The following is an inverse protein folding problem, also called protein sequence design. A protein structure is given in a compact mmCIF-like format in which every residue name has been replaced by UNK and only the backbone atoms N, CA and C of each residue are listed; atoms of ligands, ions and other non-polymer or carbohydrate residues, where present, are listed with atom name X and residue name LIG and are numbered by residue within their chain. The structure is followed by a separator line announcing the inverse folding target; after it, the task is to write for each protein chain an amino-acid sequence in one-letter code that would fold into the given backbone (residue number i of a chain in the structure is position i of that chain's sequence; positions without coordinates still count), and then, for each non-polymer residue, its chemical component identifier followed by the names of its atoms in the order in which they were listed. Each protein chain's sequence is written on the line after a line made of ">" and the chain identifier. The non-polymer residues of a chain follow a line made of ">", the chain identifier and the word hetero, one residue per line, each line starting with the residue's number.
data_IF_227700496270
#
_entry.id   IF_227700496270
#
_cell.length_a   1.000
_cell.length_b   1.000
_cell.length_c   1.000
_cell.angle_alpha   90.00
_cell.angle_beta   90.00
_cell.angle_gamma   90.00
#
_symmetry.space_group_name_H-M   'P 1'
#
loop_
_entity.id
_entity.type
_entity.pdbx_description
1 polymer ?
#
# COMPACT_ATOMS: atom_id res chain seq x y z
N UNK A 1 2.27 -38.68 7.18
CA UNK A 1 1.47 -38.01 8.33
C UNK A 1 0.97 -36.79 7.35
N UNK A 2 -0.25 -36.35 7.04
CA UNK A 2 -0.68 -34.83 6.90
C UNK A 2 0.01 -33.97 7.82
N UNK A 3 0.18 -32.93 7.89
CA UNK A 3 1.05 -32.20 9.50
C UNK A 3 -0.47 -32.00 9.77
N UNK A 4 -0.52 -32.16 11.43
CA UNK A 4 -1.75 -31.88 12.20
C UNK A 4 -1.91 -30.51 12.25
N UNK A 5 -2.94 -29.60 11.92
CA UNK A 5 -2.80 -28.47 12.10
C UNK A 5 -3.49 -27.87 13.30
N UNK A 6 -2.74 -27.22 14.54
CA UNK A 6 -3.78 -26.60 14.73
C UNK A 6 -4.99 -25.91 15.33
N UNK A 7 -6.00 -25.76 15.70
CA UNK A 7 -7.54 -24.81 15.05
C UNK A 7 -7.15 -23.58 15.59
N UNK A 8 -7.91 -22.63 14.36
CA UNK A 8 -8.26 -21.80 14.81
C UNK A 8 -9.13 -21.20 14.14
N UNK A 9 -9.58 -19.46 15.01
CA UNK A 9 -10.70 -18.57 14.74
C UNK A 9 -10.36 -17.37 14.24
N UNK A 10 -11.56 -17.21 13.30
CA UNK A 10 -11.33 -16.17 12.86
C UNK A 10 -12.90 -15.27 13.66
N UNK A 11 -12.75 -14.44 14.08
CA UNK A 11 -14.20 -13.81 14.82
C UNK A 11 -13.97 -12.15 14.10
N UNK A 12 -15.15 -11.88 14.09
CA UNK A 12 -15.25 -10.21 13.48
C UNK A 12 -16.49 -9.81 14.74
N UNK A 13 -16.15 -8.48 14.73
CA UNK A 13 -16.74 -7.59 15.71
C UNK A 13 -18.77 -7.84 15.87
N UNK A 14 -18.64 -8.18 14.74
CA UNK A 14 -20.44 -8.18 14.48
C UNK A 14 -20.81 -9.34 15.23
N UNK A 15 -20.01 -10.11 15.17
CA UNK A 15 -20.39 -11.52 16.68
C UNK A 15 -20.14 -13.01 15.01
N UNK A 16 -19.52 -12.40 13.81
CA UNK A 16 -19.53 -13.53 12.36
C UNK A 16 -17.99 -14.72 13.23
N UNK A 17 -18.30 -15.92 13.63
CA UNK A 17 -17.00 -17.07 13.20
C UNK A 17 -16.82 -17.55 12.42
N UNK A 18 -15.82 -17.82 12.62
CA UNK A 18 -15.35 -18.74 11.03
C UNK A 18 -14.39 -19.59 11.65
N UNK A 19 -13.95 -20.72 10.98
CA UNK A 19 -13.15 -22.05 12.11
C UNK A 19 -12.82 -22.46 10.84
N UNK A 20 -10.95 -22.85 11.12
CA UNK A 20 -10.07 -23.05 10.30
C UNK A 20 -9.02 -24.08 10.90
N UNK A 21 -7.82 -23.15 10.57
CA UNK A 21 -6.60 -24.21 11.23
C UNK A 21 -5.53 -22.81 11.14
N UNK A 22 -4.67 -22.78 12.02
CA UNK A 22 -3.41 -22.12 12.35
C UNK A 22 -2.20 -22.53 11.10
N UNK A 23 -1.98 -21.61 9.93
CA UNK A 23 -0.59 -21.72 9.34
C UNK A 23 0.30 -21.03 9.12
N UNK A 24 0.10 -20.10 10.32
CA UNK A 24 1.76 -18.99 10.45
C UNK A 24 1.85 -19.28 12.19
N UNK A 25 2.41 -17.98 12.88
CA UNK A 25 2.79 -17.88 14.58
C UNK A 25 1.47 -18.52 14.75
N UNK A 26 1.80 -18.56 16.30
CA UNK A 26 0.55 -18.85 17.21
C UNK A 26 0.25 -17.83 17.84
N UNK A 27 -1.09 -17.76 18.45
CA UNK A 27 -1.29 -16.68 19.45
C UNK A 27 -2.51 -15.97 18.95
N UNK A 28 -2.48 -14.57 18.81
CA UNK A 28 -3.70 -13.93 18.82
C UNK A 28 -3.19 -12.49 17.58
N UNK A 29 -3.86 -12.37 16.87
CA UNK A 29 -3.78 -10.55 16.24
C UNK A 29 -5.53 -9.92 15.75
N UNK A 30 -5.14 -8.58 15.88
CA UNK A 30 -6.38 -7.73 15.84
C UNK A 30 -6.21 -6.94 14.55
N UNK A 31 -7.26 -6.76 13.78
CA UNK A 31 -6.94 -5.16 12.73
C UNK A 31 -8.55 -5.17 12.01
N UNK A 32 -8.20 -4.40 11.26
CA UNK A 32 -9.16 -4.32 9.82
C UNK A 32 -9.27 -5.24 9.19
N UNK A 33 -10.28 -6.35 9.27
CA UNK A 33 -9.99 -7.61 8.28
C UNK A 33 -10.24 -6.55 6.83
N UNK A 34 -9.78 -6.91 5.58
CA UNK A 34 -10.07 -6.35 4.54
C UNK A 34 -9.50 -7.74 3.24
N UNK A 35 -10.14 -7.30 2.29
CA UNK A 35 -10.05 -8.94 1.18
C UNK A 35 -9.29 -7.89 -0.06
N UNK A 36 -8.97 -8.62 -0.40
CA UNK A 36 -7.76 -8.45 -1.82
C UNK A 36 -8.06 -9.54 -2.60
N UNK A 37 -8.05 -8.96 -4.05
CA UNK A 37 -8.36 -9.92 -5.15
C UNK A 37 -7.48 -10.01 -6.23
N UNK A 38 -6.11 -10.02 -5.54
CA UNK A 38 -5.03 -10.23 -6.46
C UNK A 38 -5.29 -11.56 -6.61
N UNK A 39 -4.44 -12.13 -7.75
CA UNK A 39 -4.10 -13.76 -7.89
C UNK A 39 -2.67 -13.93 -7.17
N UNK A 40 -2.09 -13.34 -7.49
CA UNK A 40 -0.21 -13.68 -7.41
C UNK A 40 -0.01 -11.94 -6.20
N UNK A 41 1.06 -12.51 -6.24
CA UNK A 41 1.93 -11.31 -5.48
C UNK A 41 1.41 -11.17 -3.65
N UNK A 42 0.87 -12.64 -3.06
CA UNK A 42 0.67 -12.35 -1.28
C UNK A 42 2.53 -11.84 -0.51
N UNK A 43 3.27 -12.29 -1.06
CA UNK A 43 4.58 -11.95 -0.04
C UNK A 43 4.81 -10.00 -0.15
N UNK A 44 4.80 -9.73 -1.50
CA UNK A 44 4.54 -8.11 -1.26
C UNK A 44 3.45 -7.62 -0.78
N UNK A 45 2.12 -8.41 -1.25
CA UNK A 45 0.73 -7.50 -0.14
C UNK A 45 1.40 -7.74 1.46
N UNK A 46 1.90 -8.78 1.82
CA UNK A 46 2.30 -9.04 3.44
C UNK A 46 3.02 -8.07 3.52
N UNK A 47 4.44 -7.44 2.69
CA UNK A 47 5.34 -6.95 3.14
C UNK A 47 4.71 -5.42 2.80
N UNK A 48 4.21 -4.85 2.04
CA UNK A 48 3.34 -3.47 2.08
C UNK A 48 3.10 -3.04 3.29
N UNK A 49 3.90 -1.34 3.75
CA UNK A 49 3.81 -1.08 4.65
C UNK A 49 1.77 -0.52 5.17
N UNK A 50 1.34 -0.33 3.66
CA UNK A 50 -0.26 0.49 3.46
C UNK A 50 -1.00 -0.50 4.66
N UNK A 51 -0.80 -2.18 4.44
CA UNK A 51 -1.92 -3.05 5.06
C UNK A 51 -1.44 -2.82 7.25
N UNK A 52 -0.24 -2.17 7.57
CA UNK A 52 -0.06 -2.25 9.00
C UNK A 52 -1.95 -2.41 9.44
N UNK A 53 -1.79 -2.73 10.55
CA UNK A 53 -3.00 -3.08 11.27
C UNK A 53 -4.23 -3.68 10.55
N UNK A 54 -4.12 -4.43 9.22
CA UNK A 54 -4.84 -4.52 8.86
C UNK A 54 -4.65 -6.23 8.70
N UNK A 55 -6.20 -7.19 8.81
CA UNK A 55 -5.86 -8.34 8.59
C UNK A 55 -6.61 -8.75 6.99
N UNK A 56 -5.54 -9.25 5.87
CA UNK A 56 -5.98 -9.16 4.41
C UNK A 56 -6.36 -10.95 4.42
N UNK A 57 -7.59 -10.54 3.69
CA UNK A 57 -7.94 -11.95 3.38
C UNK A 57 -7.57 -12.11 1.69
N UNK A 58 -7.13 -13.34 1.39
CA UNK A 58 -7.22 -13.32 -0.21
C UNK A 58 -7.98 -14.23 -0.75
N UNK A 59 -8.71 -13.50 -1.76
CA UNK A 59 -9.98 -14.17 -2.48
C UNK A 59 -9.64 -15.07 -3.42
N UNK A 60 -8.32 -15.40 -3.99
CA UNK A 60 -7.68 -16.50 -4.55
C UNK A 60 -7.71 -17.59 -3.86
N UNK A 61 -8.05 -19.00 -4.40
CA UNK A 61 -8.00 -19.75 -3.36
C UNK A 61 -7.03 -20.65 -3.08
N UNK A 62 -6.22 -20.48 -3.86
CA UNK A 62 -4.48 -20.97 -3.36
C UNK A 62 -3.48 -20.44 -3.22
N UNK A 63 -3.34 -19.83 -2.22
CA UNK A 63 -2.39 -18.77 -1.65
C UNK A 63 -0.83 -19.68 -1.56
N UNK A 64 0.04 -19.47 -1.74
CA UNK A 64 1.32 -20.34 -0.99
C UNK A 64 2.09 -20.97 -1.91
N UNK A 65 1.32 -21.60 -2.96
CA UNK A 65 1.49 -22.00 -4.05
C UNK A 65 3.19 -21.95 -5.01
N UNK A 66 3.62 -20.69 -4.93
CA UNK A 66 5.01 -20.44 -5.55
C UNK A 66 5.73 -20.09 -4.23
N UNK A 67 5.67 -20.66 -3.25
CA UNK A 67 6.75 -20.28 -2.15
C UNK A 67 7.40 -18.77 -1.96
N UNK A 68 7.80 -18.66 -1.15
CA UNK A 68 8.48 -17.28 -0.36
C UNK A 68 10.28 -17.56 -1.25
N UNK A 69 10.47 -16.09 -1.29
CA UNK A 69 11.73 -15.80 -1.47
C UNK A 69 12.09 -14.15 -1.37
N UNK A 70 13.80 -14.08 -1.25
CA UNK A 70 14.31 -12.59 -0.72
C UNK A 70 14.24 -11.96 -1.36
N UNK A 71 13.65 -11.84 -2.67
CA UNK A 71 13.69 -10.48 -3.69
C UNK A 71 12.26 -9.67 -3.89
N UNK A 72 11.16 -10.84 -3.30
CA UNK A 72 9.56 -10.50 -3.67
C UNK A 72 9.39 -9.79 -2.05
N UNK A 73 9.65 -9.04 -1.79
CA UNK A 73 9.67 -8.33 -0.36
C UNK A 73 9.56 -6.59 -0.90
N UNK A 74 8.70 -5.94 -0.26
CA UNK A 74 8.26 -4.20 -0.53
C UNK A 74 8.55 -3.64 0.63
N UNK A 75 9.34 -4.09 1.74
CA UNK A 75 9.60 -3.38 3.24
C UNK A 75 10.59 -4.78 3.71
N UNK A 76 11.32 -4.13 5.20
CA UNK A 76 11.93 -5.06 5.27
C UNK A 76 11.37 -5.98 6.59
N UNK A 77 10.25 -6.12 6.35
CA UNK A 77 9.15 -7.23 7.51
C UNK A 77 8.14 -7.06 7.09
N UNK A 78 6.62 -8.30 7.47
CA UNK A 78 6.15 -8.23 7.48
C UNK A 78 5.34 -6.65 7.99
N UNK A 79 4.36 -5.92 7.57
CA UNK A 79 3.92 -5.38 8.24
C UNK A 79 1.83 -5.39 8.22
N UNK A 80 1.44 -6.65 7.67
CA UNK A 80 0.09 -7.06 7.07
C UNK A 80 -0.11 -7.65 9.00
N UNK A 81 -1.05 -7.23 9.65
CA UNK A 81 -1.62 -7.52 10.81
C UNK A 81 -1.82 -9.23 10.99
N UNK A 82 -1.98 -10.00 10.00
CA UNK A 82 -2.62 -11.34 9.59
C UNK A 82 -3.34 -11.58 8.53
N UNK A 83 -3.07 -12.80 8.12
CA UNK A 83 -3.52 -13.61 6.78
C UNK A 83 -4.36 -14.44 6.91
N UNK A 84 -5.65 -14.36 5.84
CA UNK A 84 -6.55 -14.87 5.89
C UNK A 84 -6.25 -15.92 4.05
N UNK A 85 -6.94 -16.93 4.29
CA UNK A 85 -6.99 -17.74 2.76
C UNK A 85 -7.52 -18.73 2.77
N UNK A 86 -8.24 -19.60 1.80
CA UNK A 86 -9.28 -20.53 2.09
C UNK A 86 -7.93 -21.95 2.05
N UNK A 87 -7.35 -21.96 0.97
CA UNK A 87 -5.92 -23.25 1.26
C UNK A 87 -4.87 -22.87 0.96
N UNK A 88 -4.01 -23.36 1.68
CA UNK A 88 -2.58 -23.30 1.35
C UNK A 88 -2.27 -24.51 1.09
N UNK A 89 -1.32 -24.60 -0.39
CA UNK A 89 -0.86 -25.47 -0.99
C UNK A 89 0.17 -26.93 0.31
N UNK A 90 -0.48 -28.09 0.06
CA UNK A 90 0.59 -29.27 0.40
C UNK A 90 2.39 -28.79 -0.17
N UNK A 91 2.28 -28.72 -1.12
CA UNK A 91 3.61 -28.51 -1.78
C UNK A 91 3.41 -27.31 -2.13
N UNK A 92 4.30 -26.30 -2.19
CA UNK A 92 4.54 -24.81 -3.42
C UNK A 92 6.09 -25.43 -3.90
N UNK A 93 5.82 -24.76 -5.68
CA UNK A 93 6.83 -24.86 -6.71
C UNK A 93 6.86 -23.77 -7.35
N UNK A 94 7.72 -23.72 -7.33
CA UNK A 94 8.64 -22.52 -8.38
C UNK A 94 10.07 -22.50 -8.30
N UNK A 95 10.48 -21.59 -9.37
CA UNK A 95 12.23 -21.69 -9.62
C UNK A 95 12.88 -21.09 -8.51
N UNK A 96 12.13 -19.72 -8.07
CA UNK A 96 12.40 -18.89 -7.69
C UNK A 96 12.38 -19.17 -5.97
N UNK A 97 11.33 -20.34 -5.54
CA UNK A 97 11.28 -20.53 -4.19
C UNK A 97 12.46 -21.13 -3.07
N UNK A 98 12.57 -20.21 -2.60
CA UNK A 98 13.36 -20.76 -0.88
C UNK A 98 12.73 -21.18 0.09
N UNK A 99 11.50 -21.04 0.40
CA UNK A 99 10.55 -21.39 1.48
C UNK A 99 9.47 -21.60 1.04
N UNK A 100 8.57 -22.32 2.18
CA UNK A 100 6.95 -22.50 1.88
C UNK A 100 7.00 -21.31 2.83
N UNK A 101 5.49 -20.73 2.48
CA UNK A 101 4.81 -19.25 2.55
C UNK A 101 4.72 -19.73 4.45
N UNK A 102 4.10 -20.94 5.00
CA UNK A 102 3.86 -21.19 6.59
C UNK A 102 5.72 -21.35 7.12
N UNK A 103 6.14 -21.96 7.14
CA UNK A 103 7.56 -20.88 7.71
C UNK A 103 7.54 -19.80 7.43
N UNK A 104 7.69 -19.11 6.25
CA UNK A 104 8.03 -17.39 6.25
C UNK A 104 6.64 -16.83 6.97
N UNK A 105 5.49 -17.24 7.21
CA UNK A 105 4.96 -16.65 8.13
C UNK A 105 5.39 -17.14 9.77
N UNK A 106 5.44 -18.26 9.90
CA UNK A 106 6.04 -18.38 11.51
C UNK A 106 7.50 -17.20 11.81
N UNK A 107 8.20 -17.74 11.09
CA UNK A 107 9.48 -17.22 11.21
C UNK A 107 9.16 -15.20 11.47
N UNK A 108 8.53 -14.38 11.06
CA UNK A 108 7.68 -13.37 10.93
C UNK A 108 7.12 -13.10 11.98
N UNK A 109 6.38 -13.95 12.50
CA UNK A 109 6.03 -14.08 13.92
C UNK A 109 4.23 -13.46 12.89
N UNK A 110 3.75 -13.98 12.19
CA UNK A 110 2.46 -13.42 11.64
C UNK A 110 1.24 -14.81 11.51
N UNK A 111 0.16 -14.13 12.76
CA UNK A 111 -0.97 -15.14 12.70
C UNK A 111 -1.82 -15.14 11.40
N UNK A 112 -1.81 -16.49 11.36
CA UNK A 112 -2.70 -16.67 9.83
C UNK A 112 -3.50 -18.07 10.20
N UNK A 113 -4.59 -17.80 9.07
CA UNK A 113 -5.46 -18.55 9.51
C UNK A 113 -5.93 -19.59 7.86
N UNK A 114 -6.05 -20.49 7.81
CA UNK A 114 -6.42 -21.21 6.28
C UNK A 114 -7.63 -21.99 6.51
N UNK A 115 -8.28 -22.84 5.66
CA UNK A 115 -9.51 -23.86 5.85
C UNK A 115 -10.85 -23.43 6.30
N UNK A 116 -11.48 -21.62 5.98
CA UNK A 116 -12.66 -21.32 5.74
C UNK A 116 -12.96 -20.81 4.45
N UNK A 117 -13.89 -20.42 4.55
CA UNK A 117 -15.27 -20.01 3.56
C UNK A 117 -14.86 -18.32 3.39
N UNK A 118 -13.94 -18.18 2.75
CA UNK A 118 -13.39 -17.04 2.25
C UNK A 118 -13.89 -16.19 1.05
N UNK A 119 -15.25 -16.40 0.15
CA UNK A 119 -15.80 -16.44 -0.46
C UNK A 119 -17.03 -15.86 0.55
N UNK A 120 -17.59 -16.47 1.42
CA UNK A 120 -18.81 -16.04 2.32
C UNK A 120 -18.35 -14.45 3.61
N UNK A 121 -16.31 -14.63 3.66
CA UNK A 121 -15.92 -13.43 4.29
C UNK A 121 -16.11 -12.30 3.55
N UNK A 122 -16.01 -12.68 2.52
CA UNK A 122 -15.57 -11.32 0.92
C UNK A 122 -17.19 -11.09 1.31
N UNK A 123 -18.24 -11.66 0.77
CA UNK A 123 -19.35 -10.79 0.85
C UNK A 123 -20.11 -10.44 2.41
N UNK A 124 -19.62 -10.72 3.08
CA UNK A 124 -20.10 -10.00 4.68
C UNK A 124 -19.18 -8.40 4.30
N UNK A 125 -17.92 -8.63 4.05
CA UNK A 125 -16.87 -7.52 3.94
C UNK A 125 -17.66 -6.01 3.09
N UNK A 126 -18.12 -6.95 1.82
CA UNK A 126 -18.33 -6.14 0.91
C UNK A 126 -19.72 -5.56 1.17
N UNK A 127 -20.67 -6.20 1.92
CA UNK A 127 -22.53 -6.23 1.72
C UNK A 127 -22.42 -5.13 2.91
N UNK A 128 -21.02 -4.97 4.49
CA UNK A 128 -21.24 -4.44 5.95
C UNK A 128 -20.01 -3.51 5.76
N UNK A 129 -19.16 -3.56 4.89
CA UNK A 129 -17.72 -3.01 4.84
C UNK A 129 -16.88 -3.36 5.74
N UNK A 130 -15.83 -3.25 5.52
CA UNK A 130 -14.84 -3.53 6.69
C UNK A 130 -15.25 -3.56 8.00
N UNK A 131 -14.38 -4.76 8.74
CA UNK A 131 -15.26 -5.17 9.71
C UNK A 131 -13.85 -5.32 10.80
N UNK A 132 -14.07 -4.61 12.08
CA UNK A 132 -12.75 -5.36 12.80
C UNK A 132 -13.16 -6.77 12.85
N UNK A 133 -11.96 -7.77 13.31
CA UNK A 133 -11.73 -8.54 13.65
C UNK A 133 -10.42 -9.13 14.55
N UNK A 134 -10.35 -10.37 14.83
CA UNK A 134 -9.47 -11.57 15.48
C UNK A 134 -8.96 -12.58 14.96
N UNK A 135 -8.10 -12.92 14.71
CA UNK A 135 -7.67 -14.53 14.22
C UNK A 135 -7.02 -15.09 15.57
N UNK A 136 -7.71 -16.11 16.52
CA UNK A 136 -7.13 -16.40 17.47
C UNK A 136 -6.61 -18.10 17.02
N UNK A 137 -5.63 -18.77 17.38
CA UNK A 137 -5.15 -20.02 17.34
C UNK A 137 -5.22 -20.48 18.16
N UNK A 138 -4.67 -21.67 18.37
CA UNK A 138 -4.97 -22.75 19.40
C UNK A 138 -6.42 -23.09 20.37
N UNK A 139 -6.70 -22.18 19.84
CA UNK A 139 -8.43 -22.46 21.08
C UNK A 139 -9.80 -22.26 20.28
N UNK A 140 -10.92 -22.81 20.47
CA UNK A 140 -12.05 -22.44 20.59
C UNK A 140 -12.96 -21.89 21.48
N UNK A 141 -12.23 -21.03 21.94
CA UNK A 141 -13.19 -19.69 22.46
C UNK A 141 -12.90 -18.49 21.77
N UNK A 142 -14.88 -18.63 20.99
CA UNK A 142 -15.55 -17.89 20.80
C UNK A 142 -15.45 -16.31 21.01
N UNK A 143 -15.98 -16.66 22.12
CA UNK A 143 -16.19 -15.22 23.31
C UNK A 143 -15.35 -14.38 23.42
N UNK A 144 -13.77 -14.86 23.38
CA UNK A 144 -12.77 -14.37 23.75
C UNK A 144 -12.43 -13.42 22.39
N UNK A 145 -12.40 -14.09 21.42
CA UNK A 145 -12.20 -14.01 19.75
C UNK A 145 -12.64 -12.67 19.57
N UNK A 146 -14.49 -13.14 19.70
CA UNK A 146 -15.18 -11.58 19.66
C UNK A 146 -15.11 -10.48 20.27
N UNK A 147 -14.42 -10.27 22.19
CA UNK A 147 -14.18 -9.44 22.57
C UNK A 147 -12.81 -8.97 21.98
N UNK A 148 -11.72 -9.81 21.54
CA UNK A 148 -10.92 -9.29 20.92
C UNK A 148 -11.02 -8.15 19.70
N UNK A 149 -11.59 -8.65 19.06
CA UNK A 149 -12.19 -7.87 17.63
C UNK A 149 -12.85 -6.84 17.92
N UNK A 150 -13.70 -6.68 18.70
CA UNK A 150 -14.23 -5.29 19.33
C UNK A 150 -13.60 -4.61 19.97
N UNK A 151 -12.39 -5.00 20.61
CA UNK A 151 -11.43 -4.04 21.34
C UNK A 151 -10.20 -3.40 20.29
N UNK A 152 -10.23 -3.50 18.78
CA UNK A 152 -9.92 -2.75 17.60
C UNK A 152 -10.32 -1.60 17.54
N UNK A 153 -9.82 -0.24 17.85
CA UNK A 153 -10.67 0.98 17.60
C UNK A 153 -11.42 1.69 16.16
N UNK A 154 -10.84 0.57 15.75
CA UNK A 154 -10.53 1.16 13.53
C UNK A 154 -9.86 1.75 13.53
N UNK A 155 -9.47 2.02 12.11
CA UNK A 155 -8.63 2.87 11.03
C UNK A 155 -8.49 4.24 11.15
N UNK A 156 -9.48 5.02 11.23
CA UNK A 156 -9.79 6.57 11.42
C UNK A 156 -9.69 7.03 12.89
N UNK A 157 -8.81 8.19 12.49
CA UNK A 157 -8.34 9.40 13.38
C UNK A 157 -6.72 8.22 13.82
N UNK A 158 -6.26 7.07 13.07
CA UNK A 158 -4.58 6.08 13.22
C UNK A 158 -4.36 6.94 12.37
N UNK A 159 -3.40 7.73 12.89
CA UNK A 159 -1.43 8.49 12.18
C UNK A 159 -0.88 6.64 12.21
N UNK A 160 -1.01 6.18 11.60
CA UNK A 160 0.05 5.26 10.89
C UNK A 160 1.38 5.29 10.18
N UNK A 161 1.36 6.37 9.45
CA UNK A 161 2.21 6.88 8.53
C UNK A 161 4.03 6.98 9.62
N UNK A 162 3.60 7.92 10.41
CA UNK A 162 4.81 7.60 11.60
C UNK A 162 4.86 6.72 11.98
N UNK A 163 4.26 5.29 12.29
CA UNK A 163 4.35 4.25 13.02
C UNK A 163 5.24 3.28 11.84
N UNK A 164 4.83 3.78 10.92
CA UNK A 164 5.76 2.99 9.73
C UNK A 164 7.01 3.13 9.29
N UNK A 165 6.96 4.54 9.44
CA UNK A 165 8.35 4.95 8.93
C UNK A 165 9.23 4.76 9.23
N UNK A 166 10.71 5.24 8.27
CA UNK A 166 11.70 5.14 8.81
C UNK A 166 12.38 6.04 9.92
N UNK A 167 13.08 5.60 10.92
CA UNK A 167 13.49 6.78 11.70
C UNK A 167 15.11 7.46 11.29
N UNK A 168 15.58 7.16 10.65
CA UNK A 168 16.77 8.19 9.89
C UNK A 168 16.60 7.71 8.16
N UNK A 169 17.18 9.32 7.96
CA UNK A 169 17.33 9.61 6.72
C UNK A 169 18.42 8.38 5.60
N UNK A 170 17.97 7.70 4.51
CA UNK A 170 18.74 6.81 4.14
C UNK A 170 18.54 7.29 2.28
N UNK A 171 19.72 6.77 1.57
CA UNK A 171 20.17 6.87 0.53
C UNK A 171 19.52 5.45 -0.36
N UNK A 172 18.23 5.49 -1.58
CA UNK A 172 18.58 4.70 -2.52
C UNK A 172 18.56 4.31 -3.80
N UNK A 173 19.43 3.35 -4.26
CA UNK A 173 19.95 2.91 -5.28
C UNK A 173 19.54 2.29 -6.37
N UNK A 174 19.05 1.34 -5.44
CA UNK A 174 18.52 -0.34 -6.11
C UNK A 174 17.09 0.25 -7.71
N UNK A 175 17.39 -0.54 -8.70
CA UNK A 175 16.74 0.14 -9.78
C UNK A 175 15.70 -1.43 -9.54
N UNK A 176 14.80 -1.53 -10.76
CA UNK A 176 14.25 -2.41 -11.26
C UNK A 176 14.79 -3.81 -11.10
N UNK A 177 13.59 -5.01 -10.70
CA UNK A 177 14.15 -6.19 -10.86
C UNK A 177 13.95 -6.91 -12.46
N UNK A 178 14.86 -7.88 -13.24
CA UNK A 178 14.94 -8.14 -14.41
C UNK A 178 15.15 -9.67 -14.24
N UNK A 179 14.50 -10.72 -15.05
CA UNK A 179 14.58 -11.82 -15.17
C UNK A 179 16.07 -12.05 -15.68
N UNK A 180 16.80 -13.05 -14.92
CA UNK A 180 18.33 -13.67 -14.96
C UNK A 180 19.29 -12.65 -14.50
N UNK A 181 18.93 -11.11 -14.34
CA UNK A 181 20.24 -10.82 -13.91
C UNK A 181 20.00 -10.15 -12.14
N UNK A 182 18.01 -10.54 -11.71
CA UNK A 182 17.74 -9.56 -10.59
C UNK A 182 17.84 -7.87 -10.50
N UNK A 183 18.26 -7.83 -9.53
CA UNK A 183 18.41 -6.12 -9.47
C UNK A 183 19.63 -5.33 -9.42
N UNK A 184 19.21 -4.00 -10.17
CA UNK A 184 19.96 -3.22 -10.52
C UNK A 184 21.04 -2.55 -9.88
N UNK A 185 21.72 -1.53 -10.10
CA UNK A 185 22.21 -0.18 -9.42
C UNK A 185 22.29 1.37 -10.10
N UNK A 186 21.31 2.30 -9.22
CA UNK A 186 21.78 3.37 -10.06
C UNK A 186 22.99 4.11 -10.06
N UNK A 187 23.98 4.29 -11.17
CA UNK A 187 25.17 4.71 -11.15
C UNK A 187 25.21 6.08 -11.55
N UNK A 188 24.60 6.76 -12.42
CA UNK A 188 24.68 7.86 -12.81
C UNK A 188 23.11 9.16 -12.94
N UNK A 189 22.93 9.29 -11.42
CA UNK A 189 21.86 10.07 -11.41
C UNK A 189 21.50 11.46 -12.15
N UNK A 190 20.34 11.71 -12.77
CA UNK A 190 20.53 12.95 -13.62
C UNK A 190 19.16 14.04 -12.52
N UNK A 191 18.39 13.44 -11.30
CA UNK A 191 17.68 14.17 -10.62
C UNK A 191 18.02 13.85 -9.15
N UNK A 192 17.55 14.83 -8.39
CA UNK A 192 17.86 14.70 -6.72
C UNK A 192 16.37 14.46 -6.71
N UNK A 193 15.69 13.86 -6.01
CA UNK A 193 14.22 13.22 -5.22
C UNK A 193 14.57 12.96 -3.68
N UNK A 194 13.74 13.61 -3.25
CA UNK A 194 13.58 13.68 -1.77
C UNK A 194 11.85 12.94 -2.00
N UNK A 195 11.89 11.88 -1.11
CA UNK A 195 11.07 10.53 -1.20
C UNK A 195 10.86 10.95 0.54
N UNK A 196 9.18 11.24 0.74
CA UNK A 196 9.06 11.09 2.40
C UNK A 196 8.43 9.56 2.65
N UNK A 197 8.92 9.10 3.66
CA UNK A 197 8.61 7.52 3.73
C UNK A 197 7.39 7.84 4.75
N UNK A 198 6.10 7.67 4.21
CA UNK A 198 4.59 7.07 4.75
C UNK A 198 4.59 5.83 5.18
N UNK A 199 5.12 5.29 4.68
CA UNK A 199 5.42 3.38 4.56
C UNK A 199 5.74 3.23 2.74
N UNK A 200 6.84 3.36 2.21
CA UNK A 200 7.53 3.05 1.09
C UNK A 200 7.30 2.06 0.99
N UNK A 201 6.74 1.21 -0.27
CA UNK A 201 7.36 -0.24 -0.91
C UNK A 201 8.48 0.65 -1.46
N UNK A 202 9.17 -0.59 -1.48
CA UNK A 202 10.58 -0.74 -2.57
C UNK A 202 10.32 -0.63 -3.82
N UNK A 203 9.78 -0.77 -4.62
CA UNK A 203 9.43 -0.98 -5.63
C UNK A 203 9.21 0.46 -6.34
N UNK A 204 8.66 1.53 -5.90
CA UNK A 204 8.26 2.81 -5.76
C UNK A 204 10.19 3.56 -5.75
N UNK A 205 10.65 3.38 -5.05
CA UNK A 205 12.16 3.87 -4.93
C UNK A 205 13.11 3.29 -6.03
N UNK A 206 12.48 1.43 -6.22
CA UNK A 206 13.41 1.05 -7.99
C UNK A 206 12.94 1.75 -8.75
N UNK A 207 11.87 2.32 -9.32
CA UNK A 207 10.93 2.71 -10.66
C UNK A 207 11.88 4.20 -10.50
N UNK A 208 11.70 5.20 -8.90
CA UNK A 208 12.28 5.90 -9.47
C UNK A 208 13.87 6.05 -9.47
N UNK A 209 14.99 5.56 -8.99
CA UNK A 209 16.27 5.01 -9.24
C UNK A 209 16.37 4.53 -10.66
N UNK A 210 15.29 3.35 -11.29
CA UNK A 210 15.32 3.19 -12.49
C UNK A 210 15.32 4.54 -13.73
N UNK A 211 14.94 5.43 -13.61
CA UNK A 211 14.77 6.58 -13.85
C UNK A 211 15.23 8.09 -14.21
N UNK A 212 16.36 7.30 -13.37
CA UNK A 212 17.51 8.42 -12.87
C UNK A 212 17.76 9.14 -11.67
N UNK A 213 16.67 8.91 -10.83
CA UNK A 213 17.02 9.75 -9.67
C UNK A 213 17.98 9.06 -8.83
N UNK A 214 18.85 9.75 -8.12
CA UNK A 214 19.16 9.75 -7.03
C UNK A 214 18.04 10.32 -5.42
N UNK A 215 17.61 9.09 -4.92
CA UNK A 215 16.04 9.19 -3.78
C UNK A 215 16.99 9.38 -2.80
N UNK A 216 16.63 10.32 -2.01
CA UNK A 216 16.98 10.45 -0.52
C UNK A 216 16.08 10.49 0.08
N UNK A 217 15.67 8.90 0.88
CA UNK A 217 14.24 8.85 1.73
C UNK A 217 14.31 9.39 3.38
N UNK A 218 13.44 10.09 3.78
CA UNK A 218 13.43 11.15 5.06
C UNK A 218 11.83 10.29 5.74
N UNK A 219 12.91 10.36 6.71
CA UNK A 219 11.20 10.06 7.93
C UNK A 219 9.89 10.74 7.51
N UNK A 220 8.89 10.34 7.82
CA UNK A 220 7.18 11.00 7.98
C UNK A 220 7.58 12.16 8.13
N UNK A 221 7.72 12.35 9.41
CA UNK A 221 7.85 13.84 10.11
C UNK A 221 9.09 14.87 9.80
N UNK A 222 9.66 14.74 8.86
CA UNK A 222 11.14 15.79 8.43
C UNK A 222 10.23 17.13 8.30
N UNK A 223 10.48 18.08 8.49
CA UNK A 223 10.22 19.30 8.15
C UNK A 223 10.17 19.74 6.52
N UNK A 224 9.53 20.34 5.78
CA UNK A 224 9.71 20.84 4.25
C UNK A 224 10.66 21.76 4.72
N UNK A 225 11.61 22.75 5.33
CA UNK A 225 13.32 23.10 5.42
C UNK A 225 14.58 22.28 5.29
N UNK A 226 14.34 21.29 5.90
CA UNK A 226 15.07 20.02 5.70
C UNK A 226 14.74 19.04 4.48
N UNK A 227 14.03 18.93 4.03
CA UNK A 227 13.93 18.43 2.16
C UNK A 227 14.37 19.37 1.54
N UNK A 228 14.26 20.67 1.76
CA UNK A 228 14.56 21.67 0.68
C UNK A 228 16.13 21.97 0.91
N UNK A 229 16.58 21.83 1.78
CA UNK A 229 18.08 21.93 2.30
C UNK A 229 18.68 21.07 1.27
N UNK A 230 18.24 19.87 0.83
CA UNK A 230 18.92 18.56 -0.33
C UNK A 230 19.19 19.17 -1.45
N UNK A 231 18.17 21.01 -1.71
CA UNK A 231 18.44 20.98 -3.03
C UNK A 231 17.76 19.81 -4.30
N UNK A 232 16.41 19.18 -3.98
CA UNK A 232 15.58 18.78 -4.64
C UNK A 232 15.55 19.17 -5.95
N UNK A 233 15.65 18.47 -7.10
CA UNK A 233 14.54 18.69 -8.38
C UNK A 233 13.23 18.20 -8.44
N UNK A 234 13.03 17.46 -7.51
CA UNK A 234 11.12 16.91 -6.41
C UNK A 234 11.41 16.39 -6.14
N UNK A 235 10.06 16.33 -5.57
CA UNK A 235 9.55 16.10 -4.29
C UNK A 235 8.27 14.55 -4.50
N UNK A 236 8.59 13.58 -3.85
CA UNK A 236 7.71 12.34 -3.76
C UNK A 236 7.20 12.34 -2.32
N UNK A 237 5.78 11.93 -2.60
CA UNK A 237 4.81 11.55 -0.94
C UNK A 237 4.84 10.35 -1.35
N UNK A 238 5.08 9.25 -0.37
CA UNK A 238 4.85 7.94 -1.09
C UNK A 238 3.54 7.30 -0.58
N UNK A 239 3.10 5.91 -0.61
CA UNK A 239 1.88 5.37 -0.21
C UNK A 239 2.22 4.94 1.43
N UNK A 240 1.36 4.76 2.22
CA UNK A 240 1.18 4.52 3.27
C UNK A 240 0.03 3.98 3.90
N UNK A 241 -0.19 3.51 5.43
CA UNK A 241 -0.89 2.94 5.72
C UNK A 241 -1.78 4.11 6.97
N UNK A 242 -3.21 3.58 7.14
CA UNK A 242 -4.02 4.65 8.24
C UNK A 242 -4.76 5.55 7.35
N UNK A 243 -5.47 6.94 8.36
CA UNK A 243 -6.17 7.97 8.18
C UNK A 243 -5.24 9.34 7.75
N UNK A 244 -5.15 9.45 6.54
CA UNK A 244 -4.51 11.40 5.81
C UNK A 244 -4.71 12.13 6.96
N UNK A 245 -5.82 11.96 7.52
CA UNK A 245 -6.03 13.39 8.03
C UNK A 245 -5.35 13.88 9.59
N UNK A 246 -4.52 12.83 10.49
CA UNK A 246 -3.82 13.22 11.35
C UNK A 246 -2.37 13.47 11.01
N UNK A 247 -2.22 13.39 9.71
CA UNK A 247 -0.61 13.68 9.28
C UNK A 247 -1.01 14.93 8.85
N UNK A 248 -0.79 16.26 9.74
CA UNK A 248 -1.03 17.46 9.89
C UNK A 248 0.58 17.78 9.38
N UNK A 249 2.09 17.54 10.29
CA UNK A 249 3.03 17.74 9.65
C UNK A 249 3.76 17.22 7.97
N UNK A 250 2.85 16.08 7.18
CA UNK A 250 3.00 16.21 5.80
C UNK A 250 2.15 17.07 4.91
N UNK A 251 0.83 17.42 5.56
CA UNK A 251 -0.04 18.17 4.94
C UNK A 251 0.96 19.49 5.14
N UNK A 252 1.46 19.95 5.91
CA UNK A 252 1.89 21.26 6.16
C UNK A 252 3.07 21.24 5.17
N UNK A 253 4.16 20.18 5.04
CA UNK A 253 5.22 20.23 4.21
C UNK A 253 5.01 20.28 2.88
N UNK A 254 3.67 19.56 2.29
CA UNK A 254 3.46 19.46 1.41
C UNK A 254 2.33 20.84 0.47
N UNK A 255 2.11 21.73 1.23
CA UNK A 255 2.06 22.65 1.42
C UNK A 255 2.84 23.75 0.75
N UNK A 256 3.56 23.74 1.65
CA UNK A 256 4.77 24.58 1.22
C UNK A 256 5.60 24.33 -0.08
N UNK A 257 5.94 22.86 -0.17
CA UNK A 257 6.09 22.98 -1.89
C UNK A 257 5.35 23.00 -3.16
N UNK A 258 4.35 22.81 -2.64
CA UNK A 258 3.46 23.30 -3.88
C UNK A 258 3.60 24.65 -4.20
N UNK A 259 3.20 25.18 -2.97
CA UNK A 259 3.45 27.13 -2.86
C UNK A 259 4.99 27.01 -3.68
N UNK A 260 6.09 27.22 -3.39
CA UNK A 260 7.35 27.28 -3.65
C UNK A 260 7.44 26.62 -4.98
N UNK A 261 6.49 25.62 -5.42
CA UNK A 261 6.24 25.36 -7.37
C UNK A 261 7.27 24.23 -7.37
N UNK A 262 7.88 23.43 -6.44
CA UNK A 262 8.36 22.38 -6.58
C UNK A 262 7.70 21.36 -7.27
N UNK A 263 8.77 20.02 -8.05
CA UNK A 263 7.82 19.29 -8.87
C UNK A 263 7.15 18.01 -7.65
N UNK A 264 6.13 18.12 -7.80
CA UNK A 264 5.46 17.04 -6.25
C UNK A 264 4.80 16.01 -6.75
N UNK A 265 4.78 14.70 -6.44
CA UNK A 265 3.94 13.33 -7.18
C UNK A 265 3.86 12.34 -5.58
N UNK A 266 2.58 12.53 -5.84
CA UNK A 266 2.04 11.43 -4.56
C UNK A 266 1.07 10.58 -4.78
N UNK A 267 1.68 9.61 -4.08
CA UNK A 267 1.08 7.93 -4.55
C UNK A 267 0.01 7.46 -2.90
N UNK A 268 -1.28 7.24 -3.04
CA UNK A 268 -1.94 6.53 -2.29
C UNK A 268 -1.96 7.51 -1.09
N UNK A 269 -1.21 7.57 0.09
CA UNK A 269 -1.43 8.18 1.05
C UNK A 269 -0.98 9.79 0.36
N UNK A 270 0.22 9.76 -0.31
CA UNK A 270 0.76 11.02 -1.09
C UNK A 270 -0.25 11.59 -1.41
N UNK A 271 -1.20 11.00 -1.80
CA UNK A 271 -2.44 11.79 -3.62
C UNK A 271 -3.23 11.86 -2.14
N UNK A 272 -3.45 11.77 -1.01
CA UNK A 272 -4.33 11.78 0.17
C UNK A 272 -4.03 13.49 0.60
N UNK A 273 -2.92 13.22 1.25
CA UNK A 273 -2.21 14.48 1.74
C UNK A 273 -2.07 15.38 0.76
N UNK A 274 -2.02 15.05 -0.36
CA UNK A 274 -1.87 16.24 -1.28
C UNK A 274 -3.13 16.69 -1.43
N UNK A 275 -4.29 16.16 -1.66
CA UNK A 275 -5.47 16.61 -1.55
C UNK A 275 -5.93 17.43 -0.04
N UNK A 276 -5.33 17.02 0.89
CA UNK A 276 -5.49 17.96 2.46
C UNK A 276 -4.79 18.91 2.30
N UNK A 277 -3.34 18.83 1.33
CA UNK A 277 -2.53 20.31 1.12
C UNK A 277 -3.19 21.28 0.83
N UNK A 278 -3.87 21.18 -0.73
CA UNK A 278 -4.89 21.96 -1.65
C UNK A 278 -6.52 22.36 -0.66
N UNK A 279 -6.64 21.64 0.40
CA UNK A 279 -8.19 22.43 1.14
C UNK A 279 -9.17 21.17 0.62
N UNK A 280 -8.73 20.16 -0.46
CA UNK A 280 -9.94 19.05 -0.54
C UNK A 280 -10.12 18.20 1.40
N UNK A 281 -10.95 17.63 0.69
CA UNK A 281 -11.50 16.88 2.15
C UNK A 281 -11.07 15.03 1.80
N UNK A 282 -11.19 14.19 2.89
CA UNK A 282 -11.24 13.37 2.40
C UNK A 282 -12.08 12.15 3.43
N UNK A 283 -12.68 10.78 3.22
CA UNK A 283 -13.57 10.43 3.44
C UNK A 283 -13.42 8.73 3.62
N UNK A 284 -13.59 8.49 4.68
CA UNK A 284 -13.47 6.91 5.17
C UNK A 284 -14.29 5.87 4.10
N UNK A 285 -14.28 5.09 3.02
CA UNK A 285 -15.23 4.27 2.33
C UNK A 285 -15.36 3.24 2.66
N UNK A 286 -16.45 2.85 2.50
CA UNK A 286 -17.18 1.21 3.15
C UNK A 286 -16.14 0.15 2.68
N UNK A 287 -15.83 -0.08 1.69
CA UNK A 287 -14.97 -1.53 1.51
C UNK A 287 -13.75 -0.94 1.46
N UNK A 288 -13.21 0.02 1.16
CA UNK A 288 -11.59 0.57 0.40
C UNK A 288 -11.52 -0.19 -1.37
N UNK A 289 -10.63 0.16 -1.76
CA UNK A 289 -10.06 -0.93 -3.03
C UNK A 289 -9.07 -1.48 -2.58
N UNK A 290 -8.95 -2.71 -2.61
CA UNK A 290 -7.32 -3.93 -2.26
C UNK A 290 -7.30 -4.80 -3.81
N UNK A 291 -6.63 -4.93 -4.51
CA UNK A 291 -6.64 -5.64 -5.63
C UNK A 291 -5.96 -5.07 -6.21
N UNK A 292 -5.35 -6.07 -7.17
CA UNK A 292 -4.31 -6.02 -8.76
C UNK A 292 -5.28 -5.97 -10.02
N UNK A 293 -6.66 -5.52 -10.35
CA UNK A 293 -7.80 -5.78 -11.07
C UNK A 293 -8.56 -4.34 -11.34
N UNK A 294 -8.18 -3.61 -10.98
CA UNK A 294 -8.96 -2.36 -10.68
C UNK A 294 -9.36 -1.30 -11.79
N UNK A 295 -10.12 -1.43 -12.93
CA UNK A 295 -10.06 -0.34 -13.74
C UNK A 295 -10.55 0.79 -13.32
N UNK A 296 -9.34 1.85 -14.29
CA UNK A 296 -9.16 2.73 -14.03
C UNK A 296 -9.14 3.81 -15.25
N UNK A 297 -10.16 5.07 -15.33
CA UNK A 297 -10.45 5.90 -16.85
C UNK A 297 -9.20 6.88 -16.52
N UNK A 298 -8.49 6.93 -17.53
CA UNK A 298 -7.02 8.40 -17.49
C UNK A 298 -8.46 9.32 -18.84
N UNK A 299 -8.69 10.48 -17.84
CA UNK A 299 -9.22 11.67 -18.67
C UNK A 299 -8.95 12.21 -19.74
N UNK A 300 -7.45 11.85 -19.52
CA UNK A 300 -6.39 13.38 -20.65
C UNK A 300 -6.49 12.73 -22.43
N UNK A 301 -6.70 10.65 -22.15
CA UNK A 301 -6.82 10.82 -23.12
C UNK A 301 -7.96 9.57 -24.01
N UNK A 302 -8.51 8.98 -22.34
CA UNK A 302 -10.11 8.54 -22.48
C UNK A 302 -9.58 6.83 -22.06
N UNK A 303 -8.40 6.02 -22.13
CA UNK A 303 -7.84 4.89 -22.24
C UNK A 303 -7.99 4.00 -20.95
N UNK A 304 -8.59 3.16 -20.73
CA UNK A 304 -8.36 2.38 -19.22
C UNK A 304 -7.66 1.67 -19.39
N UNK A 305 -7.07 1.69 -17.62
CA UNK A 305 -5.45 1.21 -17.38
C UNK A 305 -6.41 0.30 -16.11
N UNK A 306 -5.51 -0.87 -16.27
CA UNK A 306 -6.08 -1.76 -15.17
C UNK A 306 -4.85 -1.43 -13.92
N UNK A 307 -5.26 -1.53 -12.84
CA UNK A 307 -4.05 -0.51 -11.69
C UNK A 307 -4.03 -1.68 -10.54
N UNK A 308 -3.14 -1.80 -9.67
CA UNK A 308 -3.34 -1.96 -8.38
C UNK A 308 -3.44 -1.12 -7.60
N UNK A 309 -4.48 -1.36 -6.26
CA UNK A 309 -5.32 -0.68 -5.33
C UNK A 309 -5.22 -0.92 -4.21
N UNK A 310 -4.93 -0.53 -3.46
CA UNK A 310 -4.66 -0.42 -1.63
C UNK A 310 -4.86 0.71 -1.00
N UNK A 311 -6.01 0.89 -0.43
CA UNK A 311 -6.64 2.01 0.35
C UNK A 311 -8.22 2.19 1.07
N UNK A 312 -7.91 2.72 1.96
CA UNK A 312 -9.59 2.59 2.87
C UNK A 312 -9.71 3.71 2.51
N UNK A 313 -9.21 5.14 2.53
CA UNK A 313 -9.70 6.38 2.14
C UNK A 313 -9.11 6.83 1.01
N UNK A 314 -10.68 7.84 0.59
CA UNK A 314 -10.50 8.47 -0.62
C UNK A 314 -10.46 9.92 -0.37
N UNK A 315 -10.01 11.36 -1.75
CA UNK A 315 -10.33 12.33 -1.85
C UNK A 315 -11.93 12.48 -2.45
N UNK A 316 -12.47 13.11 -1.48
CA UNK A 316 -13.87 13.55 -2.12
C UNK A 316 -13.51 14.88 -3.19
N UNK A 317 -14.12 13.93 -4.48
CA UNK A 317 -13.80 15.00 -5.44
C UNK A 317 -14.46 16.12 -5.58
N UNK A 318 -15.89 16.35 -4.93
CA UNK A 318 -16.47 17.77 -4.74
C UNK A 318 -15.98 18.49 -4.40
N UNK A 319 -14.85 18.30 -3.26
CA UNK A 319 -14.04 19.13 -2.25
C UNK A 319 -13.07 19.60 -3.25
N UNK A 320 -12.33 19.55 -4.56
CA UNK A 320 -11.30 19.91 -4.93
C UNK A 320 -11.39 21.51 -4.99
N UNK A 321 -10.07 21.93 -5.11
CA UNK A 321 -10.36 23.52 -5.41
C UNK A 321 -10.45 23.55 -7.19
N UNK A 322 -10.35 24.73 -7.14
CA UNK A 322 -10.62 25.17 -8.82
C UNK A 322 -9.14 25.22 -9.57
N UNK A 323 -8.38 25.18 -9.18
CA UNK A 323 -7.14 24.98 -9.79
C UNK A 323 -6.65 23.24 -9.44
N UNK A 324 -7.62 22.48 -9.07
CA UNK A 324 -7.05 21.08 -8.99
C UNK A 324 -7.96 20.76 -10.81
N UNK A 325 -7.17 19.82 -10.98
CA UNK A 325 -8.32 19.09 -12.49
C UNK A 325 -7.91 17.60 -12.15
N UNK A 326 -9.09 16.67 -12.21
CA UNK A 326 -9.12 15.80 -11.90
C UNK A 326 -8.66 14.77 -13.31
N UNK A 327 -7.76 13.91 -13.00
CA UNK A 327 -7.23 12.94 -14.22
C UNK A 327 -7.46 12.01 -14.71
N UNK A 328 -7.66 11.12 -13.66
CA UNK A 328 -8.45 9.44 -13.52
C UNK A 328 -9.28 9.70 -12.08
N UNK A 329 -10.46 8.16 -13.09
CA UNK A 329 -11.36 8.12 -12.32
C UNK A 329 -11.26 6.51 -12.10
N UNK A 330 -12.10 5.82 -10.84
CA UNK A 330 -12.60 4.51 -10.63
C UNK A 330 -13.30 3.92 -11.84
N UNK A 331 -13.59 3.15 -12.40
CA UNK A 331 -14.90 2.71 -13.31
C UNK A 331 -15.67 1.61 -11.83
N UNK A 332 -14.91 1.09 -11.36
CA UNK A 332 -15.84 0.52 -10.65
C UNK A 332 -17.05 1.20 -9.42
N UNK A 333 -16.80 2.62 -9.09
CA UNK A 333 -17.48 3.47 -8.44
C UNK A 333 -17.74 4.68 -8.84
N UNK A 334 -16.93 5.71 -9.54
CA UNK A 334 -16.49 6.92 -9.91
C UNK A 334 -15.65 7.52 -9.14
N UNK A 335 -15.18 6.85 -7.93
CA UNK A 335 -14.51 7.65 -7.22
C UNK A 335 -13.06 8.46 -7.51
N UNK A 336 -12.60 9.59 -7.24
CA UNK A 336 -11.38 10.23 -7.50
C UNK A 336 -10.44 9.28 -7.74
N UNK A 337 -9.22 9.07 -8.75
CA UNK A 337 -8.47 8.16 -8.72
C UNK A 337 -6.58 9.29 -9.33
N UNK A 338 -6.93 10.00 -9.72
CA UNK A 338 -5.84 11.05 -9.75
C UNK A 338 -6.45 12.54 -10.04
N UNK A 339 -5.30 13.63 -9.50
CA UNK A 339 -5.78 14.68 -9.83
C UNK A 339 -4.32 15.60 -10.10
N UNK A 340 -4.62 17.01 -10.69
CA UNK A 340 -3.32 17.70 -11.12
C UNK A 340 -3.66 18.94 -10.75
N UNK A 341 -3.01 19.84 -10.25
CA UNK A 341 -2.52 21.38 -10.42
C UNK A 341 -2.40 21.78 -11.70
N UNK A 342 -3.05 22.57 -12.27
CA UNK A 342 -3.55 23.35 -13.79
C UNK A 342 -2.31 25.15 -13.37
N UNK A 343 -1.57 25.14 -12.10
CA UNK A 343 -0.74 26.44 -11.99
C UNK A 343 0.26 25.77 -11.17
N UNK A 344 0.37 24.75 -10.62
CA UNK A 344 1.46 24.22 -9.96
C UNK A 344 2.04 22.93 -10.87
N UNK A 345 3.48 22.35 -10.79
CA UNK A 345 3.66 21.33 -11.01
C UNK A 345 3.66 20.34 -10.05
N UNK A 346 2.32 20.11 -9.81
CA UNK A 346 1.98 19.04 -9.18
C UNK A 346 0.87 18.29 -9.30
N UNK A 347 1.24 16.79 -9.55
CA UNK A 347 -0.31 15.86 -9.64
C UNK A 347 -0.04 14.24 -8.48
N UNK A 348 -0.83 13.46 -8.56
CA UNK A 348 -1.11 12.94 -8.01
C UNK A 348 -1.74 11.55 -8.54
N UNK A 349 -1.70 10.46 -7.45
CA UNK A 349 -2.60 9.20 -7.96
C UNK A 349 -3.07 7.99 -7.12
N UNK A 350 -4.12 7.59 -6.55
CA UNK A 350 -4.42 7.24 -6.00
C UNK A 350 -4.05 5.54 -5.74
N UNK A 351 -3.97 4.91 -6.72
CA UNK A 351 -3.83 3.67 -6.94
C UNK A 351 -1.95 3.38 -7.14
N UNK A 352 -1.68 2.54 -7.04
CA UNK A 352 -0.15 1.77 -7.25
C UNK A 352 0.30 1.69 -8.37
N UNK A 353 1.35 2.82 -9.32
CA UNK A 353 1.70 2.69 -10.31
C UNK A 353 2.97 1.49 -10.83
N UNK A 354 3.43 1.68 -9.34
CA UNK A 354 4.53 0.28 -8.90
C UNK A 354 4.07 -0.67 -8.99
N UNK A 355 3.12 -1.04 -9.34
CA UNK A 355 1.97 -2.58 -8.89
C UNK A 355 3.05 -3.50 -7.89
N UNK A 356 3.41 -4.62 -7.47
CA UNK A 356 4.38 -5.20 -6.87
C UNK A 356 3.23 -5.63 -5.64
N UNK A 357 2.28 -6.25 -5.86
CA UNK A 357 1.64 -6.77 -7.02
C UNK A 357 1.20 -6.25 -8.07
N UNK A 358 0.94 -6.36 -9.21
CA UNK A 358 -0.28 -6.06 -9.98
C UNK A 358 0.45 -5.68 -11.64
N UNK A 359 -0.59 -4.77 -12.44
CA UNK A 359 -0.30 -4.71 -13.35
C UNK A 359 0.30 -3.50 -14.21
N UNK A 360 1.33 -3.19 -14.99
CA UNK A 360 2.20 -1.89 -15.29
C UNK A 360 1.87 -0.92 -16.11
N UNK A 361 0.32 -1.31 -16.20
CA UNK A 361 -0.21 0.14 -17.48
C UNK A 361 -0.32 1.63 -17.02
N UNK A 362 0.00 1.67 -15.55
CA UNK A 362 0.06 3.40 -15.38
C UNK A 362 1.08 3.56 -14.60
N UNK A 363 2.56 2.80 -15.10
CA UNK A 363 3.94 2.95 -14.72
C UNK A 363 4.40 4.37 -15.60
N UNK A 364 3.58 4.81 -16.42
CA UNK A 364 4.60 5.83 -17.10
C UNK A 364 4.17 7.40 -16.49
N UNK A 365 3.70 7.32 -15.24
CA UNK A 365 3.47 7.85 -14.06
C UNK A 365 4.50 8.42 -13.21
N UNK A 366 5.37 7.79 -13.54
CA UNK A 366 6.74 8.06 -13.18
C UNK A 366 7.58 8.98 -14.36
N UNK A 367 7.33 8.26 -15.52
CA UNK A 367 8.41 9.28 -16.21
C UNK A 367 7.81 10.40 -16.59
N UNK A 368 5.79 10.85 -16.35
CA UNK A 368 5.47 12.02 -15.92
C UNK A 368 6.44 12.54 -15.00
N UNK A 369 6.29 12.29 -13.81
CA UNK A 369 7.11 13.21 -12.48
C UNK A 369 8.80 13.34 -13.26
N UNK A 370 9.53 12.66 -13.80
CA UNK A 370 10.93 13.13 -14.30
C UNK A 370 10.86 14.27 -15.24
N UNK A 371 10.01 14.21 -16.30
CA UNK A 371 9.33 15.31 -17.36
C UNK A 371 8.80 16.88 -16.75
N UNK A 372 8.43 16.80 -15.47
CA UNK A 372 8.15 18.04 -14.48
C UNK A 372 9.29 18.40 -13.98
N UNK A 373 10.16 17.39 -13.92
CA UNK A 373 11.54 18.25 -13.36
C UNK A 373 12.49 18.66 -14.69
N UNK A 374 11.98 17.78 -15.73
CA UNK A 374 13.40 18.30 -16.36
C UNK A 374 12.26 19.91 -17.15
N UNK A 375 11.09 20.41 -16.81
CA UNK A 375 10.48 21.04 -17.12
C UNK A 375 10.48 22.04 -15.94
N UNK A 376 11.01 21.99 -14.83
CA UNK A 376 11.26 23.15 -14.20
C UNK A 376 12.89 23.40 -13.82
N UNK A 377 13.82 22.75 -14.73
CA UNK A 377 14.81 22.73 -14.89
C UNK A 377 15.63 23.85 -15.75
N UNK A 378 14.23 23.43 -16.97
CA UNK A 378 14.72 24.33 -18.21
C UNK A 378 13.79 26.34 -17.69
N UNK A 379 13.09 26.35 -16.64
CA UNK A 379 12.82 27.33 -16.28
C UNK A 379 13.60 28.18 -15.53
N UNK A 380 14.57 27.56 -15.09
CA UNK A 380 15.43 28.02 -13.67
C UNK A 380 16.63 28.41 -14.69
N UNK A 381 17.23 27.81 -16.09
CA UNK A 381 18.56 27.68 -16.59
C UNK A 381 17.90 29.44 -17.66
#
# INVERSE_FOLDING_TARGET
>A
MLPSFSPALLALADGTVFRGYSIGAAGHTIGEVVFNTAITGYQEILTDPSYARQIVTLTYPHIGNVGVNAEDVEATKVHAAGLVVRDLPALASNFRMERSLGDYLRDEGVVAIAGLDTRKLTRILRDKGAQNGCILTGSDDEAKAIALARSFPGLAGMDLAKVVSTTKPFEWKQTEWRLGSGYGMQETPRYRVVAYDFGVKYNILRMLAERGCHVTVLPAQSSAADALALNPDGIFLSNGPGDPEPCDYAIAATKEFIERGVPTFGICLGHQIMGLAVGAKTLKMKTGHHGANHPVKDLANGRVVITSQNHGFAVDADSLPANARTTHVSLFDGTLQGFELTDKPAFCFQGHPEASPGPHDIGYLFDRFTALMDAAKARSA
#
